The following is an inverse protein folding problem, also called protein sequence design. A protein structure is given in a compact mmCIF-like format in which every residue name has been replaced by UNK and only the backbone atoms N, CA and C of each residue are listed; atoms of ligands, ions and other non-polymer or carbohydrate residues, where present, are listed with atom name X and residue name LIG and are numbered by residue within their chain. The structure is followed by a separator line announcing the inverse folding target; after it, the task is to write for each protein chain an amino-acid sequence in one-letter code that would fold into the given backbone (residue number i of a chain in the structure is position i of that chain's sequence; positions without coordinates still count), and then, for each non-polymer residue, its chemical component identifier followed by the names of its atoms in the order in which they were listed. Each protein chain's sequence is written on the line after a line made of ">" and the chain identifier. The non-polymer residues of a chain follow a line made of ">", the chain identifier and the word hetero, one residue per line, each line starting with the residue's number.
data_IF_062925832317
#
_entry.id   IF_062925832317
#
_cell.length_a   1.000
_cell.length_b   1.000
_cell.length_c   1.000
_cell.angle_alpha   90.00
_cell.angle_beta   90.00
_cell.angle_gamma   90.00
#
_symmetry.space_group_name_H-M   'P 1'
#
loop_
_entity.id
_entity.type
_entity.pdbx_description
1 polymer ?
#
# COMPACT_ATOMS: atom_id res chain seq x y z
N UNK A 1 1.51 9.90 -12.40
CA UNK A 1 1.10 9.03 -12.80
C UNK A 1 2.04 8.14 -11.19
N UNK A 2 1.52 6.96 -11.48
CA UNK A 2 1.45 6.28 -9.76
C UNK A 2 1.91 4.50 -10.32
N UNK A 3 2.99 4.30 -9.79
CA UNK A 3 3.44 2.82 -9.91
C UNK A 3 3.16 2.29 -8.39
N UNK A 4 2.88 0.92 -9.02
CA UNK A 4 3.25 -0.12 -7.50
C UNK A 4 4.28 -1.18 -7.66
N UNK A 5 4.48 -1.36 -7.06
CA UNK A 5 5.86 -2.26 -6.91
C UNK A 5 5.57 -3.40 -5.61
N UNK A 6 6.34 -4.58 -5.91
CA UNK A 6 5.88 -5.87 -5.04
C UNK A 6 7.41 -5.92 -5.07
N UNK A 7 7.77 -6.25 -3.53
CA UNK A 7 8.98 -6.49 -3.04
C UNK A 7 10.64 -6.72 -3.97
N UNK A 8 9.97 -7.91 -4.74
CA UNK A 8 10.82 -8.54 -5.57
C UNK A 8 11.34 -7.38 -6.80
N UNK A 9 10.12 -7.19 -7.34
CA UNK A 9 10.00 -5.51 -8.39
C UNK A 9 10.82 -4.44 -8.01
N UNK A 10 11.23 -4.06 -6.43
CA UNK A 10 11.53 -2.75 -5.89
C UNK A 10 12.79 -3.49 -6.27
N UNK A 11 13.37 -4.23 -5.84
CA UNK A 11 15.11 -4.81 -6.12
C UNK A 11 15.44 -4.24 -6.89
N UNK A 12 14.77 -5.01 -8.80
CA UNK A 12 15.20 -4.63 -9.63
C UNK A 12 14.96 -3.47 -10.31
N UNK A 13 14.22 -2.40 -9.60
CA UNK A 13 13.97 -1.31 -9.93
C UNK A 13 15.14 -0.90 -9.27
N UNK A 14 15.26 -0.71 -8.23
CA UNK A 14 16.25 -0.19 -7.49
C UNK A 14 18.05 -0.19 -7.76
N UNK A 15 17.87 -1.85 -8.81
CA UNK A 15 19.26 -1.69 -9.49
C UNK A 15 19.16 -0.95 -10.72
N UNK A 16 18.53 -0.79 -11.17
CA UNK A 16 18.08 0.05 -12.67
C UNK A 16 18.38 1.75 -12.67
N UNK A 17 17.03 1.75 -11.80
CA UNK A 17 16.43 3.61 -11.05
C UNK A 17 17.69 4.22 -10.06
N UNK A 18 18.50 3.69 -9.18
CA UNK A 18 18.61 3.66 -7.70
C UNK A 18 18.31 5.15 -7.76
N UNK A 19 19.44 6.04 -8.29
CA UNK A 19 19.98 7.38 -7.76
C UNK A 19 18.89 8.41 -8.19
N UNK A 20 17.56 7.66 -8.83
CA UNK A 20 16.48 8.07 -8.95
C UNK A 20 15.33 7.65 -8.71
N UNK A 21 15.24 7.18 -7.28
CA UNK A 21 14.23 6.68 -6.60
C UNK A 21 14.74 7.32 -4.99
N UNK A 22 13.65 8.07 -4.94
CA UNK A 22 13.31 8.83 -3.24
C UNK A 22 12.65 7.38 -2.45
N UNK A 23 13.79 6.40 -2.17
CA UNK A 23 13.12 5.40 -1.17
C UNK A 23 14.35 4.87 -0.41
N UNK A 24 14.60 5.07 0.50
CA UNK A 24 15.08 3.82 1.14
C UNK A 24 14.30 2.72 1.53
N UNK A 25 15.18 1.80 0.63
CA UNK A 25 14.37 0.12 1.11
C UNK A 25 15.19 -0.83 1.50
N UNK A 26 16.28 -0.75 1.73
CA UNK A 26 17.39 -1.70 2.43
C UNK A 26 16.73 -1.88 3.74
N UNK A 27 17.20 -3.30 3.90
CA UNK A 27 16.07 -3.84 5.11
C UNK A 27 15.20 -3.61 5.95
N UNK A 28 14.45 -2.98 5.05
CA UNK A 28 13.09 -2.92 5.29
C UNK A 28 11.79 -4.71 4.25
N UNK A 29 10.83 -4.69 5.41
CA UNK A 29 10.05 -5.35 4.91
C UNK A 29 9.21 -4.68 3.78
N UNK A 30 8.45 -5.45 3.10
CA UNK A 30 7.09 -4.59 2.26
C UNK A 30 5.93 -4.04 2.77
N UNK A 31 5.80 -4.77 3.93
CA UNK A 31 4.81 -3.83 4.80
C UNK A 31 5.55 -2.30 5.33
N UNK A 32 6.42 -2.46 5.67
CA UNK A 32 6.96 -1.31 6.28
C UNK A 32 6.95 -0.29 4.66
N UNK A 33 7.99 -0.95 3.95
CA UNK A 33 7.55 0.31 3.06
C UNK A 33 6.16 0.25 2.32
N UNK A 34 5.41 -0.45 2.19
CA UNK A 34 3.77 0.12 2.11
C UNK A 34 3.38 1.36 2.49
N UNK A 35 3.62 1.06 3.99
CA UNK A 35 3.17 2.39 5.28
C UNK A 35 4.13 3.46 4.56
N UNK A 36 5.30 3.90 4.76
CA UNK A 36 6.00 4.58 4.46
C UNK A 36 5.65 5.27 2.89
N UNK A 37 5.79 4.61 1.99
CA UNK A 37 5.09 4.58 0.42
C UNK A 37 3.62 5.41 0.54
N UNK A 38 2.83 4.93 1.15
CA UNK A 38 1.02 5.39 1.37
C UNK A 38 1.44 6.42 2.36
N UNK A 39 2.02 6.70 3.29
CA UNK A 39 1.90 8.54 4.11
C UNK A 39 2.73 9.01 3.62
N UNK A 40 3.84 8.89 2.93
CA UNK A 40 4.63 9.99 2.75
C UNK A 40 4.99 9.46 1.26
N UNK A 41 4.59 10.66 -0.09
CA UNK A 41 4.71 10.73 -1.22
C UNK A 41 6.01 10.16 -2.02
N UNK A 42 7.08 9.06 -2.41
CA UNK A 42 8.19 9.00 -2.57
C UNK A 42 8.11 8.99 -4.08
N UNK A 43 9.21 9.25 -4.50
CA UNK A 43 9.33 9.31 -5.83
C UNK A 43 10.04 8.56 -6.81
N UNK A 44 10.08 7.84 -8.49
CA UNK A 44 10.79 7.69 -9.25
C UNK A 44 11.21 9.31 -10.23
N UNK A 45 12.64 9.32 -10.05
CA UNK A 45 12.15 10.69 -10.97
C UNK A 45 13.30 10.63 -11.58
N UNK A 46 13.24 10.58 -13.37
CA UNK A 46 13.94 10.03 -14.15
C UNK A 46 14.01 11.64 -15.23
N UNK A 47 16.09 11.59 -15.26
CA UNK A 47 15.97 13.59 -16.43
C UNK A 47 16.94 12.73 -17.46
N UNK A 48 16.74 12.82 -18.36
CA UNK A 48 17.53 12.77 -19.89
C UNK A 48 17.26 13.85 -20.76
N UNK A 49 18.13 14.19 -21.56
CA UNK A 49 17.81 14.50 -22.35
C UNK A 49 17.20 16.01 -22.95
N UNK A 50 16.54 16.57 -21.78
CA UNK A 50 15.26 17.40 -21.40
C UNK A 50 14.07 16.96 -21.19
N UNK A 51 13.51 15.31 -20.96
CA UNK A 51 13.03 15.04 -20.67
C UNK A 51 13.20 14.93 -18.95
N UNK A 52 12.16 15.03 -18.42
CA UNK A 52 11.69 14.68 -16.89
C UNK A 52 10.21 14.16 -16.56
N UNK A 53 10.66 13.04 -16.03
CA UNK A 53 9.81 11.90 -15.30
C UNK A 53 9.60 12.14 -14.21
N UNK A 54 8.58 11.99 -13.09
CA UNK A 54 7.85 12.21 -12.17
C UNK A 54 6.80 11.27 -11.50
N UNK A 55 7.31 10.39 -10.91
CA UNK A 55 6.05 9.58 -10.81
C UNK A 55 5.76 8.87 -8.87
N UNK A 56 4.81 8.70 -8.52
CA UNK A 56 4.95 8.34 -7.24
C UNK A 56 4.76 6.84 -7.08
N UNK A 57 5.98 6.54 -6.10
CA UNK A 57 5.89 5.38 -6.26
C UNK A 57 4.70 4.73 -5.01
N UNK A 58 4.25 3.44 -4.68
CA UNK A 58 3.61 2.92 -3.88
C UNK A 58 4.35 1.21 -3.64
N UNK A 59 5.41 1.23 -2.83
CA UNK A 59 5.12 -0.41 -2.73
C UNK A 59 4.31 -0.81 -2.02
N UNK A 60 3.78 -2.45 -2.29
CA UNK A 60 2.98 -2.83 -2.02
C UNK A 60 3.29 -4.69 -1.76
N UNK A 61 2.33 -5.03 -1.05
CA UNK A 61 2.72 -6.56 -1.10
C UNK A 61 2.28 -7.36 -2.37
N UNK A 62 2.77 -8.54 -3.00
CA UNK A 62 2.33 -9.45 -4.17
C UNK A 62 1.04 -9.59 -4.31
N UNK A 63 0.75 -9.18 -5.14
CA UNK A 63 -1.05 -9.33 -5.70
C UNK A 63 -1.46 -10.76 -5.94
N UNK A 64 -0.72 -11.37 -6.34
CA UNK A 64 -1.47 -12.93 -6.37
C UNK A 64 -1.69 -13.98 -4.86
N UNK A 65 -1.64 -13.00 -3.88
CA UNK A 65 -2.14 -13.90 -2.70
C UNK A 65 -3.07 -12.93 -1.93
N UNK A 66 -4.24 -12.90 -1.65
CA UNK A 66 -5.09 -12.21 -1.39
C UNK A 66 -4.74 -11.83 0.07
N UNK A 67 -4.36 -13.29 0.28
CA UNK A 67 -4.07 -12.97 1.96
C UNK A 67 -2.70 -12.07 2.75
N UNK A 68 -2.18 -11.56 1.72
CA UNK A 68 -1.28 -10.66 1.72
C UNK A 68 -1.94 -8.99 1.97
N UNK A 69 -3.42 -8.62 1.81
CA UNK A 69 -3.80 -7.49 1.31
C UNK A 69 -5.05 -8.25 2.95
N UNK A 70 -5.02 -8.68 3.65
CA UNK A 70 -5.89 -8.85 4.85
C UNK A 70 -5.30 -8.38 6.13
N UNK A 71 -5.78 -7.22 6.97
CA UNK A 71 -5.64 -6.74 7.54
C UNK A 71 -4.75 -8.01 8.90
N UNK A 72 -3.71 -7.24 9.29
CA UNK A 72 -2.86 -7.78 10.14
C UNK A 72 -2.27 -7.12 11.04
N UNK A 73 -1.58 -7.43 12.36
CA UNK A 73 -0.28 -6.62 12.97
C UNK A 73 0.59 -7.47 12.85
N UNK A 74 2.23 -6.84 12.41
CA UNK A 74 3.67 -7.50 11.88
C UNK A 74 4.53 -7.05 13.01
N UNK A 75 5.00 -8.52 13.98
CA UNK A 75 5.69 -7.95 14.93
C UNK A 75 7.33 -8.79 14.40
N UNK A 76 7.91 -7.89 14.77
CA UNK A 76 9.77 -8.54 14.32
C UNK A 76 9.49 -9.44 15.74
N UNK A 77 10.75 -10.21 15.41
CA UNK A 77 10.58 -11.65 16.73
C UNK A 77 11.40 -11.28 17.39
N UNK A 78 11.98 -9.84 18.07
CA UNK A 78 12.73 -9.23 19.03
C UNK A 78 11.26 -8.82 19.50
N UNK A 79 10.03 -8.08 18.69
CA UNK A 79 9.12 -7.20 19.00
C UNK A 79 8.01 -7.98 19.95
N UNK A 80 8.04 -9.49 18.85
CA UNK A 80 6.94 -10.64 19.66
C UNK A 80 7.58 -11.06 20.75
N UNK A 81 8.68 -11.20 21.08
CA UNK A 81 9.48 -11.89 22.27
C UNK A 81 9.26 -11.02 23.17
N UNK A 82 9.22 -9.76 23.15
CA UNK A 82 9.05 -8.47 24.46
C UNK A 82 7.29 -8.41 24.07
N UNK A 83 6.56 -8.72 23.49
CA UNK A 83 5.10 -8.41 23.77
C UNK A 83 4.94 -9.86 24.90
N UNK A 84 5.35 -11.25 24.17
CA UNK A 84 5.13 -12.48 25.14
C UNK A 84 5.36 -12.20 26.54
N UNK A 85 5.94 -11.42 26.87
CA UNK A 85 7.36 -11.21 28.07
C UNK A 85 6.16 -10.57 28.76
N UNK A 86 5.64 -9.40 28.32
CA UNK A 86 4.94 -8.27 28.95
C UNK A 86 3.74 -8.63 28.88
N UNK A 87 2.93 -9.29 28.01
CA UNK A 87 1.80 -9.96 28.08
C UNK A 87 1.73 -11.36 27.84
N UNK A 88 2.12 -12.14 29.05
CA UNK A 88 1.78 -13.44 28.57
C UNK A 88 0.44 -14.30 28.44
N UNK A 89 -0.54 -13.54 29.06
CA UNK A 89 -1.67 -14.12 29.06
C UNK A 89 -2.81 -13.73 28.16
N UNK A 90 -2.58 -12.37 27.22
CA UNK A 90 -2.70 -11.91 26.20
C UNK A 90 -2.44 -12.68 24.78
N UNK A 91 -1.06 -13.45 24.80
CA UNK A 91 -0.78 -14.21 23.82
C UNK A 91 -1.29 -15.46 23.98
N UNK A 92 -1.31 -16.08 25.08
CA UNK A 92 -2.07 -17.25 25.29
C UNK A 92 -3.29 -17.26 24.22
N UNK A 93 -4.48 -15.87 25.04
CA UNK A 93 -6.01 -15.93 23.97
C UNK A 93 -5.21 -15.57 22.80
N UNK A 94 -4.30 -15.22 22.41
CA UNK A 94 -4.09 -14.85 20.93
C UNK A 94 -4.01 -16.30 20.42
N UNK A 95 -3.35 -17.11 21.31
CA UNK A 95 -2.81 -18.63 20.16
C UNK A 95 -4.10 -19.18 20.37
N UNK A 96 -4.86 -19.45 21.53
CA UNK A 96 -5.77 -20.11 21.22
C UNK A 96 -7.36 -19.56 20.54
N UNK A 97 -6.73 -18.69 20.12
CA UNK A 97 -7.64 -18.01 19.06
C UNK A 97 -7.35 -17.99 17.61
N UNK A 98 -5.91 -18.79 17.59
CA UNK A 98 -5.84 -18.81 15.87
C UNK A 98 -5.38 -17.91 15.67
N UNK A 99 -5.07 -16.49 16.19
CA UNK A 99 -4.80 -15.72 15.37
C UNK A 99 -3.45 -15.02 14.99
N UNK A 100 -2.32 -16.38 16.10
CA UNK A 100 -0.99 -16.34 15.09
C UNK A 100 -0.90 -17.27 13.60
N UNK A 101 -0.04 -16.52 12.96
CA UNK A 101 0.16 -17.12 11.57
C UNK A 101 1.51 -17.73 11.64
N UNK A 102 1.87 -18.61 11.97
CA UNK A 102 3.17 -19.08 12.55
C UNK A 102 3.83 -19.71 11.02
N UNK A 103 3.12 -19.83 9.38
CA UNK A 103 3.22 -20.03 8.52
C UNK A 103 4.36 -19.42 7.76
N UNK A 104 5.69 -19.19 8.00
CA UNK A 104 6.68 -18.45 6.49
C UNK A 104 6.75 -17.07 6.19
N UNK A 105 6.86 -16.32 7.15
CA UNK A 105 7.12 -14.89 6.95
C UNK A 105 8.23 -14.70 7.31
N UNK A 106 9.67 -15.21 7.28
CA UNK A 106 10.58 -15.00 8.19
C UNK A 106 11.05 -14.58 9.29
N UNK A 107 11.44 -13.44 9.98
CA UNK A 107 11.54 -13.22 10.95
C UNK A 107 10.16 -12.05 11.99
N UNK A 108 9.43 -12.14 11.05
CA UNK A 108 7.98 -11.10 10.97
C UNK A 108 7.06 -12.44 11.98
N UNK A 109 6.29 -12.44 12.72
CA UNK A 109 4.96 -12.48 13.41
C UNK A 109 3.86 -11.92 13.04
N UNK A 110 3.36 -12.85 12.04
CA UNK A 110 1.84 -11.86 11.41
C UNK A 110 1.06 -11.98 12.69
N UNK A 111 0.10 -11.51 12.90
CA UNK A 111 -1.68 -12.01 13.93
C UNK A 111 -2.74 -10.96 13.26
N UNK A 112 -3.33 -12.01 12.57
CA UNK A 112 -4.61 -11.95 12.25
C UNK A 112 -5.77 -10.60 13.21
N UNK A 113 -5.65 -9.68 12.42
CA UNK A 113 -6.39 -8.64 13.23
C UNK A 113 -7.51 -7.84 12.34
N UNK A 114 -8.57 -7.91 12.65
CA UNK A 114 -9.55 -7.30 11.73
C UNK A 114 -9.68 -5.86 12.01
N UNK A 115 -8.77 -4.88 12.54
CA UNK A 115 -8.70 -3.58 12.77
C UNK A 115 -9.63 -3.30 14.06
N UNK A 116 -9.91 -1.95 14.63
CA UNK A 116 -10.33 -1.36 15.65
C UNK A 116 -11.08 -2.46 16.35
N UNK A 117 -12.59 -2.89 15.57
CA UNK A 117 -13.51 -3.23 16.03
C UNK A 117 -13.37 -4.90 15.70
N UNK A 118 -12.17 -5.53 16.13
CA UNK A 118 -12.16 -6.87 15.78
C UNK A 118 -12.33 -7.85 17.25
N UNK A 119 -13.70 -8.74 17.23
CA UNK A 119 -14.48 -8.77 18.72
C UNK A 119 -13.18 -9.62 20.04
N UNK A 120 -11.77 -9.78 19.24
CA UNK A 120 -11.19 -10.39 20.69
C UNK A 120 -10.71 -9.58 21.29
N UNK A 121 -10.67 -8.04 20.99
CA UNK A 121 -9.85 -6.86 21.53
C UNK A 121 -10.77 -7.03 23.30
N UNK A 122 -12.10 -7.42 23.24
CA UNK A 122 -12.51 -7.54 24.31
C UNK A 122 -12.10 -8.52 25.22
N UNK A 123 -11.66 -9.52 24.74
CA UNK A 123 -10.84 -10.47 25.47
C UNK A 123 -9.20 -10.18 26.08
N UNK A 124 -8.89 -9.23 25.17
CA UNK A 124 -6.75 -8.68 25.81
C UNK A 124 -7.70 -7.31 26.66
N UNK A 125 -6.04 -7.66 26.99
CA UNK A 125 -6.14 -6.18 27.83
C UNK A 125 -5.87 -4.66 27.12
N UNK A 126 -6.12 -4.28 27.70
CA UNK A 126 -6.08 -2.65 26.82
C UNK A 126 -4.40 -2.25 26.71
N UNK A 127 -3.77 -2.49 27.61
CA UNK A 127 -2.15 -2.13 27.09
C UNK A 127 -1.74 -2.91 25.86
N UNK A 128 -2.24 -4.91 26.04
CA UNK A 128 -1.36 -5.20 24.87
C UNK A 128 -2.66 -4.93 23.42
N UNK A 129 -3.48 -4.45 24.04
CA UNK A 129 -4.19 -4.15 22.63
C UNK A 129 -3.81 -2.70 21.52
N UNK A 130 -3.06 -2.24 22.79
CA UNK A 130 -2.45 -0.46 22.45
C UNK A 130 -0.96 -0.85 21.59
N UNK A 131 -0.61 -1.88 22.06
CA UNK A 131 1.15 -2.94 21.37
C UNK A 131 0.52 -3.31 19.94
N UNK A 132 -0.36 -4.18 20.20
CA UNK A 132 -0.90 -4.51 18.95
C UNK A 132 -1.40 -3.66 17.56
N UNK A 133 -2.02 -2.36 18.17
CA UNK A 133 -2.55 -1.82 17.31
C UNK A 133 -1.22 -0.84 16.68
N UNK A 134 -0.37 -0.72 17.09
CA UNK A 134 0.65 -0.02 16.74
C UNK A 134 1.64 -0.68 15.71
N UNK A 135 1.68 -1.81 15.91
CA UNK A 135 1.95 -2.90 14.65
C UNK A 135 1.34 -2.92 13.68
N UNK A 136 -0.31 -2.30 13.50
CA UNK A 136 -1.01 -2.92 12.54
C UNK A 136 -0.68 -2.39 11.34
N UNK A 137 -1.55 -3.03 10.41
CA UNK A 137 -1.47 -2.76 8.73
C UNK A 137 -2.77 -3.16 8.65
N UNK A 138 -3.68 -1.94 7.23
CA UNK A 138 -4.94 -2.52 6.27
C UNK A 138 -4.06 -1.67 5.17
N UNK A 139 -3.30 -3.21 4.55
CA UNK A 139 -2.78 -2.70 3.24
C UNK A 139 -4.08 -2.45 2.10
N UNK A 140 -5.42 -2.80 2.16
CA UNK A 140 -6.17 -1.73 1.63
C UNK A 140 -6.39 -0.74 1.37
N UNK A 141 -7.04 -0.38 2.62
CA UNK A 141 -6.99 0.98 3.58
C UNK A 141 -6.16 2.19 2.62
N UNK A 142 -4.48 1.60 3.37
CA UNK A 142 -3.52 2.37 3.20
C UNK A 142 -3.74 2.77 1.91
N UNK A 143 -3.22 1.79 0.68
CA UNK A 143 -3.58 1.90 -0.95
C UNK A 143 -5.00 2.85 -0.98
N UNK A 144 -6.13 2.45 -0.59
CA UNK A 144 -7.10 3.50 -1.01
C UNK A 144 -6.60 4.71 -0.60
N UNK A 145 -6.64 4.85 0.59
CA UNK A 145 -6.39 6.48 0.67
C UNK A 145 -5.56 7.37 0.09
N UNK A 146 -3.87 6.61 -0.31
CA UNK A 146 -3.36 6.77 -0.87
C UNK A 146 -3.62 7.48 -2.61
N UNK A 147 -4.42 6.36 -3.41
CA UNK A 147 -5.07 6.44 -4.28
C UNK A 147 -6.19 7.80 -4.51
N UNK A 148 -6.86 7.84 -3.27
CA UNK A 148 -7.68 9.18 -2.91
C UNK A 148 -7.25 10.79 -2.98
N UNK A 149 -5.37 10.40 -1.97
CA UNK A 149 -4.65 11.48 -2.32
C UNK A 149 -4.36 11.99 -3.83
N UNK A 150 -3.80 10.88 -4.65
CA UNK A 150 -3.32 11.05 -6.19
C UNK A 150 -4.32 11.31 -6.55
N UNK A 151 -5.76 11.17 -6.69
CA UNK A 151 -6.95 11.70 -7.45
C UNK A 151 -6.83 13.10 -6.69
N UNK A 152 -7.15 13.02 -5.71
CA UNK A 152 -6.83 14.78 -5.48
C UNK A 152 -6.30 15.86 -5.84
N UNK A 153 -4.73 15.52 -6.44
CA UNK A 153 -3.67 15.99 -6.62
C UNK A 153 -3.89 16.57 -7.95
N UNK A 154 -4.92 15.34 -8.78
CA UNK A 154 -5.61 15.30 -10.32
C UNK A 154 -3.86 14.69 -11.13
N UNK A 155 -3.34 13.78 -10.42
CA UNK A 155 -2.50 12.53 -11.15
C UNK A 155 -3.07 11.40 -11.33
N UNK A 156 -4.40 11.12 -10.79
CA UNK A 156 -5.65 10.48 -11.38
C UNK A 156 -6.90 10.85 -11.40
N UNK A 157 -7.60 9.98 -12.53
CA UNK A 157 -9.18 10.77 -13.04
C UNK A 157 -10.14 9.15 -12.96
N UNK A 158 -11.22 9.74 -12.90
CA UNK A 158 -12.15 8.83 -12.65
C UNK A 158 -12.56 8.30 -14.40
N UNK A 159 -12.60 6.75 -14.82
CA UNK A 159 -13.25 6.89 -16.28
C UNK A 159 -14.73 6.08 -15.57
N UNK A 160 -15.27 7.13 -16.43
CA UNK A 160 -16.74 6.63 -15.37
C UNK A 160 -17.68 5.75 -16.90
N UNK A 161 -16.85 5.47 -17.71
CA UNK A 161 -17.39 3.93 -18.13
C UNK A 161 -17.26 2.93 -17.60
N UNK A 162 -15.39 2.76 -17.30
CA UNK A 162 -15.67 1.52 -16.39
C UNK A 162 -15.90 1.53 -15.05
N UNK A 163 -16.22 2.72 -14.30
CA UNK A 163 -16.47 2.83 -13.07
C UNK A 163 -14.75 2.41 -12.25
N UNK A 164 -14.36 2.60 -12.40
CA UNK A 164 -12.25 3.10 -12.15
C UNK A 164 -12.17 3.90 -12.36
N UNK A 165 -10.65 4.32 -11.53
CA UNK A 165 -9.77 4.62 -11.53
C UNK A 165 -8.99 4.66 -12.51
N UNK A 166 -8.43 5.32 -13.53
CA UNK A 166 -7.99 5.32 -14.65
C UNK A 166 -6.51 6.34 -14.24
N UNK A 167 -5.24 6.62 -15.48
CA UNK A 167 -4.12 7.89 -15.23
C UNK A 167 -4.57 9.01 -15.51
N UNK A 168 -4.31 10.23 -15.07
CA UNK A 168 -4.24 11.15 -15.80
C UNK A 168 -3.86 11.05 -17.50
N UNK A 169 -4.86 10.95 -18.64
CA UNK A 169 -4.03 10.79 -19.73
C UNK A 169 -3.00 11.78 -20.27
N UNK A 170 -2.03 10.58 -20.50
CA UNK A 170 -0.68 11.17 -21.38
C UNK A 170 -1.45 11.24 -23.10
N UNK A 171 -0.32 11.72 -24.28
CA UNK A 171 -0.65 11.95 -25.47
C UNK A 171 -0.91 10.63 -26.32
N UNK A 172 -0.88 9.50 -26.02
CA UNK A 172 -0.40 8.40 -26.93
C UNK A 172 -1.52 7.42 -26.81
N UNK A 173 -3.17 7.41 -27.95
CA UNK A 173 -3.92 6.66 -28.07
C UNK A 173 -3.60 4.86 -28.33
N UNK A 174 -2.07 4.91 -28.53
CA UNK A 174 -1.74 3.48 -29.37
C UNK A 174 -1.08 2.24 -28.56
N UNK A 175 -1.26 1.87 -27.91
CA UNK A 175 -0.61 1.06 -26.57
C UNK A 175 -1.51 0.25 -26.12
N UNK A 176 -3.22 -0.26 -25.97
CA UNK A 176 -3.99 -0.76 -25.41
C UNK A 176 -3.61 -2.46 -25.21
N UNK A 177 -3.38 -2.33 -24.21
CA UNK A 177 -3.67 -3.75 -23.79
C UNK A 177 -4.27 -4.26 -22.15
N UNK A 178 -4.48 -5.30 -21.77
CA UNK A 178 -5.90 -5.17 -20.84
C UNK A 178 -5.01 -5.06 -19.58
N UNK A 179 -3.59 -5.21 -19.13
CA UNK A 179 -3.32 -4.97 -18.06
C UNK A 179 -2.07 -3.84 -17.27
N UNK A 180 -1.24 -3.53 -18.85
CA UNK A 180 -0.03 -2.86 -18.39
C UNK A 180 0.89 -1.75 -19.47
N UNK A 181 1.14 -0.79 -19.79
CA UNK A 181 2.25 0.21 -20.23
C UNK A 181 3.09 0.87 -19.55
N UNK A 182 4.39 0.57 -20.50
CA UNK A 182 5.89 1.20 -20.06
C UNK A 182 6.21 2.39 -21.85
N UNK A 183 7.15 3.64 -21.65
CA UNK A 183 7.11 4.68 -22.24
C UNK A 183 8.19 4.77 -23.39
N UNK A 184 7.39 5.05 -24.24
CA UNK A 184 8.77 6.04 -24.83
C UNK A 184 7.19 7.36 -26.00
N UNK A 185 7.49 8.16 -25.62
CA UNK A 185 6.76 9.82 -26.60
C UNK A 185 5.90 10.32 -26.48
N UNK A 186 5.70 12.05 -26.34
CA UNK A 186 5.68 12.97 -27.20
C UNK A 186 4.17 14.05 -27.03
N UNK A 187 4.32 15.01 -27.41
CA UNK A 187 3.22 15.99 -26.45
C UNK A 187 1.95 16.55 -27.45
N UNK A 188 0.58 16.48 -27.16
CA UNK A 188 -0.14 17.49 -27.72
C UNK A 188 -1.57 17.06 -26.96
N UNK A 189 -2.15 18.00 -26.42
CA UNK A 189 -3.30 18.36 -26.35
C UNK A 189 -4.71 17.42 -25.84
N UNK A 190 -5.40 17.82 -24.42
CA UNK A 190 -6.66 17.95 -24.49
C UNK A 190 -6.83 18.64 -22.60
N UNK A 191 -7.95 20.04 -22.82
CA UNK A 191 -8.22 20.06 -21.66
C UNK A 191 -9.66 20.32 -21.53
N UNK A 192 -10.06 20.18 -20.02
CA UNK A 192 -11.25 20.03 -19.58
C UNK A 192 -12.02 18.57 -18.81
N UNK A 193 -11.81 18.36 -17.90
CA UNK A 193 -12.88 17.50 -16.59
C UNK A 193 -13.17 18.29 -15.33
N UNK A 194 -14.65 18.23 -15.16
CA UNK A 194 -15.12 19.06 -14.32
C UNK A 194 -14.70 18.30 -12.73
N UNK A 195 -14.28 18.47 -11.55
CA UNK A 195 -14.12 18.01 -10.38
C UNK A 195 -15.65 16.88 -10.49
N UNK A 196 -15.57 16.41 -9.60
CA UNK A 196 -16.69 15.58 -9.24
C UNK A 196 -17.59 15.76 -7.54
N UNK A 197 -18.41 16.05 -7.23
CA UNK A 197 -18.77 16.52 -5.62
C UNK A 197 -18.31 16.05 -4.83
N UNK A 198 -18.22 16.67 -3.82
CA UNK A 198 -18.06 15.62 -2.55
C UNK A 198 -17.98 15.16 -1.45
N UNK A 199 -17.19 13.89 -1.69
CA UNK A 199 -17.76 12.86 -1.02
C UNK A 199 -17.87 11.58 -1.75
N UNK A 200 -18.64 11.71 -2.89
CA UNK A 200 -18.10 10.38 -3.79
C UNK A 200 -17.32 9.71 -3.67
N UNK A 201 -16.35 9.84 -3.97
CA UNK A 201 -15.25 9.44 -3.62
C UNK A 201 -14.84 8.50 -2.55
N UNK A 202 -15.09 8.74 -1.19
CA UNK A 202 -14.95 8.51 -0.45
C UNK A 202 -16.14 7.15 0.03
N UNK A 203 -17.55 7.25 -0.78
CA UNK A 203 -18.07 6.00 -0.59
C UNK A 203 -17.79 5.33 -1.66
N UNK A 204 -16.85 5.53 -2.86
CA UNK A 204 -15.87 4.29 -3.57
C UNK A 204 -15.12 3.48 -2.64
N UNK A 205 -14.36 4.34 -1.90
CA UNK A 205 -13.34 3.81 -0.99
C UNK A 205 -14.10 3.08 0.09
N UNK A 206 -15.12 3.23 0.43
CA UNK A 206 -15.60 2.62 1.73
C UNK A 206 -16.20 1.16 0.77
N UNK A 207 -16.61 1.30 -0.47
CA UNK A 207 -17.25 0.08 -0.67
C UNK A 207 -16.03 -0.90 -1.20
N UNK A 208 -14.48 -0.44 -1.31
CA UNK A 208 -13.57 -1.38 -1.27
C UNK A 208 -13.01 -1.78 -0.37
N UNK A 209 -13.15 -1.42 0.80
CA UNK A 209 -12.83 -1.44 2.53
C UNK A 209 -13.59 -2.52 2.99
N UNK A 210 -14.78 -2.62 2.83
CA UNK A 210 -16.21 -3.54 3.11
C UNK A 210 -16.17 -4.65 2.72
#
# INVERSE_FOLDING_TARGET
>A
MLVLVGGSTLQMFGEYFGDSIDLDYADKDIYQLLKETCRRKKYLTVETGGYRLKTRLIACPHFSYYQNYLCQSRFSAEAWTAFTKDFPDDADILGKAGRINDKGYGEVTPLEIKGTDDPIQKELSVAAWGVIMAYFFDPNRMIAEALIDEYADGNLRLDDSRQRLRRTDGPCGFCDNSLWRFPQSCLYGKQDTTPYESGYLSNIVDKIIS
#
